data_IF_655415765306
#
_entry.id   IF_655415765306
#
_cell.length_a   1.000
_cell.length_b   1.000
_cell.length_c   1.000
_cell.angle_alpha   90.00
_cell.angle_beta   90.00
_cell.angle_gamma   90.00
#
_symmetry.space_group_name_H-M   'P 1'
#
loop_
_entity.id
_entity.type
_entity.pdbx_description
1 polymer ?
#
# COMPACT_ATOMS: atom_id res chain seq x y z
N UNK A 1 1.79 -19.41 21.00
CA UNK A 1 3.20 -19.02 20.47
C UNK A 1 3.67 -17.46 20.96
N UNK A 2 4.74 -17.25 21.58
CA UNK A 2 4.74 -15.50 21.93
C UNK A 2 5.29 -15.24 20.30
N UNK A 3 4.68 -14.09 20.37
CA UNK A 3 5.29 -12.71 19.21
C UNK A 3 6.61 -12.85 18.87
N UNK A 4 7.77 -13.24 20.34
CA UNK A 4 8.58 -13.68 19.97
C UNK A 4 9.49 -14.62 19.59
N UNK A 5 8.62 -15.82 19.54
CA UNK A 5 9.00 -16.96 19.06
C UNK A 5 8.52 -17.08 17.74
N UNK A 6 8.18 -16.52 16.59
CA UNK A 6 7.88 -16.70 15.59
C UNK A 6 9.08 -16.82 14.82
N UNK A 7 9.20 -17.70 13.77
CA UNK A 7 10.13 -17.86 12.66
C UNK A 7 9.97 -16.69 11.69
N UNK A 8 11.45 -16.25 11.11
CA UNK A 8 11.74 -15.10 10.76
C UNK A 8 10.45 -14.40 9.20
N UNK A 9 9.83 -15.37 8.99
CA UNK A 9 8.88 -15.54 7.66
C UNK A 9 7.55 -15.19 8.24
N UNK A 10 7.22 -15.76 9.32
CA UNK A 10 6.00 -15.54 10.06
C UNK A 10 5.61 -13.73 10.09
N UNK A 11 6.66 -13.13 10.42
CA UNK A 11 6.49 -11.55 10.50
C UNK A 11 6.22 -10.72 9.20
N UNK A 12 6.58 -11.58 8.21
CA UNK A 12 6.28 -11.23 6.43
C UNK A 12 4.72 -10.53 6.67
N UNK A 13 3.95 -11.57 6.24
CA UNK A 13 2.73 -11.71 6.43
C UNK A 13 1.82 -10.80 7.43
N UNK A 14 2.15 -10.57 8.55
CA UNK A 14 1.55 -9.72 9.99
C UNK A 14 2.02 -8.22 9.58
N UNK A 15 3.21 -7.94 8.85
CA UNK A 15 4.00 -6.60 8.58
C UNK A 15 3.29 -6.07 7.39
N UNK A 16 3.06 -6.90 6.36
CA UNK A 16 2.41 -6.70 5.69
C UNK A 16 0.72 -6.61 5.52
N UNK A 17 0.14 -7.06 6.43
CA UNK A 17 -1.16 -6.83 6.74
C UNK A 17 -1.45 -5.49 7.44
N UNK A 18 -0.96 -5.58 8.38
CA UNK A 18 -0.79 -4.41 9.34
C UNK A 18 -0.12 -3.34 8.48
N UNK A 19 0.41 -3.07 7.80
CA UNK A 19 0.98 -1.95 6.78
C UNK A 19 -0.37 -1.98 5.79
N UNK A 20 -0.92 -2.71 5.44
CA UNK A 20 -2.11 -2.69 4.21
C UNK A 20 -2.93 -1.74 5.05
N UNK A 21 -3.60 -2.04 6.74
CA UNK A 21 -4.02 -1.01 7.42
C UNK A 21 -3.96 0.46 7.32
N UNK A 22 -2.50 0.77 7.58
CA UNK A 22 -2.13 1.85 7.60
C UNK A 22 -1.93 2.62 6.10
N UNK A 23 -2.33 1.84 5.51
CA UNK A 23 -2.01 2.47 4.08
C UNK A 23 -3.52 3.23 4.15
N UNK A 24 -4.63 2.26 4.00
CA UNK A 24 -5.87 2.87 4.08
C UNK A 24 -6.63 3.68 4.86
N UNK A 25 -5.72 3.59 6.30
CA UNK A 25 -6.07 4.72 6.91
C UNK A 25 -6.00 6.10 6.67
N UNK A 26 -4.35 5.73 5.66
CA UNK A 26 -3.37 7.17 5.23
C UNK A 26 -4.14 7.53 4.02
N UNK A 27 -5.23 6.88 3.11
CA UNK A 27 -5.72 7.33 2.02
C UNK A 27 -7.11 7.86 2.70
N UNK A 28 -7.77 7.14 3.45
CA UNK A 28 -9.08 7.41 4.09
C UNK A 28 -9.44 9.02 4.58
N UNK A 29 -8.37 9.10 5.30
CA UNK A 29 -8.28 10.44 6.37
C UNK A 29 -8.15 11.55 5.42
N UNK A 30 -7.73 11.25 4.22
CA UNK A 30 -7.32 12.65 3.31
C UNK A 30 -8.31 12.58 1.82
N UNK A 31 -9.18 11.56 2.26
CA UNK A 31 -10.25 11.31 0.52
C UNK A 31 -11.19 12.33 0.58
N UNK A 32 -11.89 12.22 2.02
CA UNK A 32 -13.01 13.23 1.92
C UNK A 32 -13.20 14.52 2.59
N UNK A 33 -12.09 15.55 2.32
CA UNK A 33 -11.61 16.90 2.92
C UNK A 33 -12.42 18.06 1.73
N UNK A 34 -12.55 18.48 2.06
CA UNK A 34 -12.86 19.88 1.69
C UNK A 34 -12.44 21.27 1.49
N UNK A 35 -12.49 22.51 0.42
CA UNK A 35 -11.64 23.60 0.87
C UNK A 35 -11.88 24.29 1.92
N UNK A 36 -13.09 24.16 2.24
CA UNK A 36 -13.92 24.98 3.50
C UNK A 36 -13.59 24.11 4.92
N UNK A 37 -13.25 23.15 4.66
CA UNK A 37 -12.25 22.16 6.22
C UNK A 37 -11.21 22.50 5.89
N UNK A 38 -10.59 23.61 5.76
CA UNK A 38 -9.14 24.41 5.64
C UNK A 38 -7.98 23.95 6.48
N UNK A 39 -8.30 23.66 7.76
CA UNK A 39 -7.58 23.32 8.89
C UNK A 39 -7.29 21.90 9.08
N UNK A 40 -8.57 21.18 8.91
CA UNK A 40 -8.83 19.91 8.59
C UNK A 40 -8.30 19.13 7.66
N UNK A 41 -8.02 19.89 6.12
CA UNK A 41 -7.55 19.22 5.10
C UNK A 41 -5.90 19.36 5.78
N UNK A 42 -5.81 20.46 6.52
CA UNK A 42 -4.08 20.43 6.15
C UNK A 42 -3.82 19.32 7.44
N UNK A 43 -4.31 18.96 8.47
CA UNK A 43 -4.37 18.53 9.49
C UNK A 43 -3.99 16.69 8.36
N UNK A 44 -4.92 16.46 8.22
CA UNK A 44 -5.36 15.09 7.43
C UNK A 44 -4.28 14.84 6.46
N UNK A 45 -3.87 15.68 5.58
CA UNK A 45 -2.85 16.21 4.58
C UNK A 45 -1.12 15.68 5.36
N UNK A 46 -1.30 16.58 6.33
CA UNK A 46 0.28 16.06 7.46
C UNK A 46 -0.01 14.28 7.78
N UNK A 47 -1.09 14.14 8.28
CA UNK A 47 -1.37 13.14 8.72
C UNK A 47 -0.91 11.50 7.08
N UNK A 48 -1.65 11.73 6.36
CA UNK A 48 -1.20 11.29 5.33
C UNK A 48 0.19 11.03 4.68
N UNK A 49 0.89 11.98 4.81
CA UNK A 49 2.79 12.46 4.71
C UNK A 49 3.20 11.60 6.00
N UNK A 50 2.80 11.42 7.21
CA UNK A 50 3.42 11.09 8.41
C UNK A 50 3.36 9.65 8.15
N UNK A 51 1.59 9.13 7.99
CA UNK A 51 1.69 7.55 8.04
C UNK A 51 2.38 6.84 7.08
N UNK A 52 2.54 7.31 5.95
CA UNK A 52 3.47 7.32 4.76
C UNK A 52 4.61 6.92 4.79
N UNK A 53 5.04 7.75 4.99
CA UNK A 53 6.44 8.27 5.29
C UNK A 53 7.51 7.56 6.44
N UNK A 54 7.11 7.48 7.73
CA UNK A 54 7.50 7.10 8.80
C UNK A 54 7.10 5.23 9.41
N UNK A 55 5.73 5.11 8.67
CA UNK A 55 4.97 3.67 8.67
C UNK A 55 4.80 2.90 7.53
N UNK A 56 4.36 3.59 6.56
CA UNK A 56 3.91 2.60 5.34
C UNK A 56 5.57 2.15 4.73
N UNK A 57 5.63 2.58 3.62
CA UNK A 57 7.01 2.80 3.60
C UNK A 57 8.06 1.72 4.11
N UNK A 58 8.13 2.18 4.76
CA UNK A 58 9.47 1.60 5.80
C UNK A 58 8.91 -0.06 6.30
N UNK A 59 7.76 -0.11 6.49
CA UNK A 59 7.52 -1.20 7.15
C UNK A 59 7.13 -2.50 5.64
N UNK A 60 6.56 -2.05 5.02
CA UNK A 60 6.43 -3.14 3.44
C UNK A 60 7.66 -2.65 2.80
N UNK A 61 8.58 -2.01 3.06
CA UNK A 61 10.45 -2.27 2.95
C UNK A 61 10.65 -3.37 3.78
N UNK A 62 10.52 -3.46 4.97
CA UNK A 62 10.61 -4.61 6.21
C UNK A 62 10.41 -5.81 5.94
N UNK A 63 9.10 -5.79 5.49
CA UNK A 63 7.92 -7.11 5.29
C UNK A 63 9.05 -7.66 3.82
N UNK A 64 9.21 -6.59 2.95
CA UNK A 64 9.86 -7.65 1.90
C UNK A 64 11.59 -7.99 1.63
N UNK A 65 11.75 -7.19 3.07
CA UNK A 65 13.22 -7.47 3.01
C UNK A 65 13.63 -8.61 3.67
N UNK A 66 12.80 -9.14 4.38
CA UNK A 66 12.52 -10.20 5.02
C UNK A 66 12.46 -11.37 4.33
N UNK A 67 11.27 -11.40 3.00
CA UNK A 67 11.56 -12.28 2.27
C UNK A 67 12.32 -12.29 1.41
N UNK A 68 13.04 -11.33 0.83
CA UNK A 68 14.26 -11.27 0.38
C UNK A 68 15.50 -12.23 0.88
N UNK A 69 16.00 -11.66 2.08
CA UNK A 69 17.20 -12.34 2.54
C UNK A 69 16.83 -13.83 2.79
N UNK A 70 15.05 -14.42 2.72
CA UNK A 70 14.68 -15.43 3.58
C UNK A 70 15.35 -16.71 1.69
N UNK A 71 14.29 -15.57 0.77
CA UNK A 71 15.00 -16.46 -0.67
C UNK A 71 16.54 -15.95 -1.65
N UNK A 72 17.26 -15.50 -0.71
CA UNK A 72 18.95 -15.51 -0.89
C UNK A 72 19.76 -16.60 -0.23
N UNK A 73 18.97 -17.34 0.68
CA UNK A 73 19.52 -18.39 1.89
C UNK A 73 19.62 -19.88 0.56
N UNK A 74 20.32 -20.32 0.79
CA UNK A 74 20.92 -22.20 0.11
C UNK A 74 19.26 -22.80 -0.42
N UNK A 75 19.16 -22.92 -1.35
CA UNK A 75 18.18 -23.88 -1.75
C UNK A 75 16.94 -23.32 -2.00
N UNK A 76 17.36 -21.57 -1.85
CA UNK A 76 15.32 -21.07 -2.07
C UNK A 76 15.65 -20.22 -3.40
N UNK A 77 14.97 -19.66 -4.02
CA UNK A 77 15.01 -18.84 -4.78
C UNK A 77 13.87 -17.72 -4.79
N UNK A 78 14.39 -16.58 -5.56
CA UNK A 78 13.29 -14.86 -6.02
C UNK A 78 12.62 -15.31 -6.94
N UNK A 79 11.05 -14.70 -6.67
CA UNK A 79 10.31 -14.61 -7.68
C UNK A 79 9.33 -16.02 -8.24
N UNK A 80 9.45 -16.36 -7.34
CA UNK A 80 8.69 -17.97 -7.75
C UNK A 80 7.41 -17.95 -7.76
N UNK A 81 6.38 -16.99 -7.41
CA UNK A 81 5.43 -17.13 -7.50
C UNK A 81 4.87 -15.95 -8.12
N UNK A 82 3.77 -15.63 -8.41
CA UNK A 82 2.98 -14.30 -8.34
C UNK A 82 2.68 -13.51 -7.67
N UNK A 83 2.29 -14.09 -6.22
CA UNK A 83 2.45 -12.73 -4.77
C UNK A 83 4.01 -12.66 -4.87
N UNK A 84 5.37 -12.85 -4.82
CA UNK A 84 6.70 -12.29 -4.76
C UNK A 84 6.56 -11.39 -6.02
N UNK A 85 6.42 -11.80 -7.04
CA UNK A 85 6.36 -11.11 -7.97
C UNK A 85 5.78 -9.71 -8.33
N UNK A 86 4.22 -9.62 -7.80
CA UNK A 86 3.58 -8.95 -7.76
C UNK A 86 3.84 -7.96 -6.35
N UNK A 87 4.27 -8.59 -5.43
CA UNK A 87 4.43 -7.75 -4.12
C UNK A 87 5.84 -6.82 -4.20
N UNK A 88 6.69 -7.45 -4.68
CA UNK A 88 8.04 -6.64 -5.06
C UNK A 88 8.02 -5.76 -6.47
N UNK A 89 7.10 -5.48 -6.66
CA UNK A 89 6.64 -4.43 -8.09
C UNK A 89 6.10 -3.26 -7.51
N UNK A 90 4.85 -3.64 -6.44
CA UNK A 90 4.06 -2.79 -5.70
C UNK A 90 4.68 -2.09 -4.71
N UNK A 91 5.94 -2.61 -4.09
CA UNK A 91 6.57 -1.89 -2.73
C UNK A 91 7.14 -0.92 -3.57
N UNK A 92 7.43 -1.26 -5.32
CA UNK A 92 8.59 -0.19 -5.57
C UNK A 92 7.49 1.11 -6.24
N UNK A 93 6.62 0.67 -6.77
CA UNK A 93 5.73 1.45 -7.04
C UNK A 93 4.92 2.62 -5.98
N UNK A 94 4.89 2.11 -4.85
CA UNK A 94 4.68 2.84 -3.50
C UNK A 94 5.78 3.78 -3.39
N UNK A 95 7.03 3.63 -3.38
CA UNK A 95 8.16 4.37 -3.33
C UNK A 95 8.30 5.34 -4.56
N UNK A 96 8.26 4.85 -5.93
CA UNK A 96 7.70 5.98 -6.59
C UNK A 96 6.14 6.47 -6.22
N UNK A 97 5.49 6.48 -6.20
CA UNK A 97 4.27 7.11 -5.54
C UNK A 97 4.42 8.14 -4.69
N UNK A 98 5.11 7.77 -3.48
CA UNK A 98 6.05 8.22 -2.76
C UNK A 98 6.78 9.89 -3.62
N UNK A 99 7.39 9.33 -4.05
CA UNK A 99 8.12 10.49 -4.55
C UNK A 99 7.59 11.26 -5.48
N UNK A 100 6.50 10.51 -6.22
CA UNK A 100 6.03 12.03 -7.06
C UNK A 100 4.88 12.52 -6.16
N UNK A 101 4.24 12.08 -5.11
CA UNK A 101 3.90 12.53 -4.15
C UNK A 101 4.56 14.01 -3.64
N UNK A 102 5.86 13.50 -3.15
CA UNK A 102 6.58 14.34 -2.85
C UNK A 102 7.30 15.76 -3.77
N UNK A 103 7.51 15.54 -4.47
CA UNK A 103 7.60 15.95 -5.95
C UNK A 103 6.91 17.05 -6.21
N UNK A 104 5.40 17.01 -6.58
CA UNK A 104 4.18 17.11 -6.46
C UNK A 104 4.34 18.54 -5.65
N UNK A 105 4.11 18.56 -3.96
CA UNK A 105 3.78 19.34 -2.97
C UNK A 105 5.00 19.92 -2.32
N UNK A 106 6.44 19.25 -1.93
CA UNK A 106 7.26 19.90 -1.50
C UNK A 106 7.86 21.13 -2.13
N UNK A 107 8.04 22.24 -1.18
CA UNK A 107 8.59 23.61 -2.17
C UNK A 107 7.77 24.14 -2.96
N UNK A 108 6.40 24.01 -3.35
CA UNK A 108 5.95 24.48 -3.98
C UNK A 108 5.86 23.76 -5.59
N UNK A 109 6.53 22.26 -5.63
CA UNK A 109 6.36 21.59 -6.81
C UNK A 109 7.41 22.07 -7.68
N UNK A 110 8.66 22.52 -6.93
CA UNK A 110 9.60 23.57 -7.62
C UNK A 110 10.33 21.95 -8.28
N UNK A 111 10.31 20.47 -8.15
CA UNK A 111 11.08 19.67 -8.78
C UNK A 111 10.09 19.43 -10.04
N UNK A 112 8.56 19.64 -10.23
CA UNK A 112 8.14 19.53 -11.34
C UNK A 112 7.73 20.51 -12.09
N UNK A 113 8.46 21.88 -11.72
CA UNK A 113 8.66 23.07 -12.57
C UNK A 113 7.74 23.80 -12.32
N UNK A 114 7.16 23.95 -10.81
CA UNK A 114 6.79 24.83 -9.56
C UNK A 114 5.12 24.85 -9.74
N UNK A 115 4.37 25.32 -9.25
CA UNK A 115 2.98 25.00 -8.02
C UNK A 115 1.64 24.49 -9.14
N UNK A 116 1.45 25.21 -10.10
CA UNK A 116 1.17 24.95 -11.67
C UNK A 116 0.97 23.58 -11.77
N UNK A 117 2.46 23.25 -12.25
CA UNK A 117 2.54 21.45 -12.40
C UNK A 117 2.38 20.78 -11.26
N UNK A 118 2.65 20.99 -10.21
CA UNK A 118 2.74 20.44 -8.75
C UNK A 118 1.22 20.18 -8.62
N UNK A 119 -0.12 21.12 -8.70
CA UNK A 119 -1.19 20.71 -8.25
C UNK A 119 -1.78 19.78 -9.79
N UNK A 120 -1.32 20.15 -10.89
CA UNK A 120 -1.82 19.06 -12.15
C UNK A 120 -1.60 18.00 -11.65
N UNK A 121 -0.62 17.28 -11.23
CA UNK A 121 -0.01 15.85 -10.74
C UNK A 121 -0.82 15.28 -9.77
N UNK A 122 -1.82 15.75 -8.82
CA UNK A 122 -2.74 15.91 -7.95
C UNK A 122 -2.95 14.40 -8.26
N UNK A 123 -4.36 15.39 -9.18
CA UNK A 123 -4.78 14.26 -9.87
C UNK A 123 -4.48 12.36 -10.01
N UNK A 124 -3.32 12.49 -10.79
CA UNK A 124 -2.55 11.42 -11.33
C UNK A 124 -2.36 10.70 -10.22
N UNK A 125 -1.59 11.57 -9.06
CA UNK A 125 -1.34 11.02 -7.60
C UNK A 125 -2.35 10.34 -7.10
N UNK A 126 -4.02 10.83 -7.08
CA UNK A 126 -4.90 9.81 -6.13
C UNK A 126 -5.22 8.76 -7.47
N UNK A 127 -5.37 9.02 -8.42
CA UNK A 127 -5.43 8.04 -9.51
C UNK A 127 -4.93 6.80 -9.18
N UNK A 128 -3.37 6.78 -9.63
CA UNK A 128 -2.43 5.95 -9.43
C UNK A 128 -2.01 5.28 -7.76
N UNK A 129 -2.93 5.95 -6.90
CA UNK A 129 -2.63 5.97 -5.62
C UNK A 129 -4.55 4.54 -5.32
N UNK A 130 -4.97 4.58 -5.94
CA UNK A 130 -5.91 3.99 -6.13
C UNK A 130 -5.65 2.80 -6.78
N UNK A 131 -4.77 2.76 -7.64
CA UNK A 131 -4.22 1.35 -8.30
C UNK A 131 -3.44 0.71 -7.13
N UNK A 132 -2.39 1.16 -6.82
CA UNK A 132 -1.32 0.95 -6.28
C UNK A 132 -1.90 0.12 -4.80
N UNK A 133 -3.46 0.61 -4.23
CA UNK A 133 -3.86 0.10 -2.96
C UNK A 133 -4.28 -1.45 -3.27
N UNK A 134 -4.99 -1.41 -4.74
CA UNK A 134 -5.56 -2.22 -5.38
C UNK A 134 -4.89 -3.14 -5.87
N UNK A 135 -3.28 -3.24 -6.05
CA UNK A 135 -2.78 -3.83 -6.51
C UNK A 135 -2.24 -4.69 -5.18
N UNK A 136 -2.11 -3.98 -4.09
CA UNK A 136 -1.66 -4.41 -2.72
C UNK A 136 -3.17 -5.40 -2.25
N UNK A 137 -3.75 -5.09 -2.02
CA UNK A 137 -5.13 -5.87 -1.85
C UNK A 137 -5.20 -7.07 -2.85
N UNK A 138 -4.82 -7.26 -4.14
CA UNK A 138 -4.77 -8.78 -4.75
C UNK A 138 -3.29 -9.04 -4.40
N UNK A 139 -2.11 -8.26 -4.06
CA UNK A 139 -1.46 -9.12 -3.38
C UNK A 139 -1.41 -9.95 -1.83
N UNK A 140 -1.62 -9.61 -1.46
CA UNK A 140 -2.13 -10.15 0.12
C UNK A 140 -3.25 -11.13 -0.43
N UNK A 141 -4.59 -11.23 -1.01
CA UNK A 141 -4.86 -12.17 -1.55
C UNK A 141 -4.26 -13.72 -2.11
N UNK A 142 -3.35 -12.94 -2.72
CA UNK A 142 -2.51 -14.55 -3.37
C UNK A 142 -1.26 -14.95 -2.64
N UNK A 143 -0.65 -14.29 -1.62
CA UNK A 143 -0.03 -14.77 -0.62
C UNK A 143 -0.55 -15.46 0.30
N UNK A 144 -2.16 -15.74 0.15
CA UNK A 144 -2.82 -16.50 1.04
C UNK A 144 -3.09 -17.83 -0.13
N UNK A 145 -3.46 -17.27 -0.88
CA UNK A 145 -4.38 -18.38 -2.25
C UNK A 145 -3.81 -18.70 -3.38
N UNK A 146 -2.34 -18.74 -3.59
CA UNK A 146 -1.09 -18.91 -4.21
C UNK A 146 -0.03 -19.60 -3.71
N UNK A 147 0.42 -18.83 -2.79
CA UNK A 147 1.56 -18.96 -2.35
C UNK A 147 1.65 -20.78 -1.39
N UNK A 148 2.67 -22.07 -1.48
CA UNK A 148 2.81 -23.04 -0.99
C UNK A 148 2.39 -22.92 0.16
N UNK A 149 3.21 -21.78 1.47
CA UNK A 149 2.69 -22.02 2.59
C UNK A 149 1.52 -21.30 3.16
N UNK A 150 1.23 -20.10 2.48
CA UNK A 150 -0.41 -19.53 2.55
C UNK A 150 -1.52 -20.99 2.37
N UNK A 151 -1.41 -21.48 1.26
CA UNK A 151 -1.87 -22.50 0.94
C UNK A 151 -1.89 -23.59 2.05
N UNK A 152 -1.14 -23.88 2.15
CA UNK A 152 -1.00 -25.22 2.67
C UNK A 152 -0.86 -25.00 4.47
N UNK A 153 -1.02 -23.97 5.37
CA UNK A 153 -1.27 -23.20 6.40
C UNK A 153 -2.23 -22.79 6.79
N UNK A 154 -3.11 -22.11 5.99
CA UNK A 154 -4.56 -21.87 5.91
C UNK A 154 -5.71 -22.95 5.44
N UNK A 155 -6.30 -22.63 6.44
CA UNK A 155 -7.34 -23.43 6.24
C UNK A 155 -8.86 -22.79 5.44
N UNK A 156 -9.92 -24.09 5.21
CA UNK A 156 -10.71 -23.37 4.28
C UNK A 156 -11.78 -21.81 4.95
N UNK A 157 -11.77 -21.44 6.21
CA UNK A 157 -12.14 -20.55 7.05
C UNK A 157 -11.17 -18.79 6.45
N UNK A 158 -9.81 -19.58 6.75
CA UNK A 158 -8.82 -18.01 6.48
C UNK A 158 -9.06 -18.24 4.71
N UNK A 159 -8.91 -19.14 4.20
CA UNK A 159 -8.89 -18.57 2.67
C UNK A 159 -10.08 -18.27 2.10
N UNK A 160 -11.45 -18.50 2.73
CA UNK A 160 -13.21 -17.57 2.28
C UNK A 160 -12.71 -16.20 3.00
N UNK A 161 -12.32 -15.97 4.20
CA UNK A 161 -12.62 -14.87 4.87
C UNK A 161 -11.20 -13.85 4.40
N UNK A 162 -10.03 -14.01 3.65
CA UNK A 162 -9.43 -13.41 2.45
C UNK A 162 -10.17 -12.83 1.56
N UNK A 163 -10.88 -14.35 1.11
CA UNK A 163 -11.01 -13.73 -0.48
C UNK A 163 -12.83 -13.61 -0.50
N UNK A 164 -13.01 -12.75 0.17
CA UNK A 164 -14.66 -12.02 0.55
C UNK A 164 -14.09 -10.41 1.33
N UNK A 165 -12.82 -10.47 2.47
CA UNK A 165 -12.79 -9.46 3.58
C UNK A 165 -12.00 -8.60 2.05
N UNK A 166 -11.07 -8.47 0.98
CA UNK A 166 -9.79 -7.97 0.44
C UNK A 166 -11.13 -7.51 -0.60
N UNK A 167 -11.53 -7.70 -1.19
CA UNK A 167 -13.15 -7.07 -2.23
C UNK A 167 -13.84 -6.32 -1.41
N UNK A 168 -14.13 -6.42 -0.16
CA UNK A 168 -15.48 -5.85 0.47
C UNK A 168 -14.69 -4.46 1.24
N UNK A 169 -13.49 -4.46 1.40
CA UNK A 169 -12.39 -3.61 1.65
C UNK A 169 -12.25 -2.58 0.53
N UNK A 170 -11.70 -2.97 -0.84
CA UNK A 170 -11.76 -2.70 -1.85
C UNK A 170 -12.90 -1.68 -2.32
N UNK A 171 -14.25 -2.96 -2.20
CA UNK A 171 -15.47 -1.81 -2.61
C UNK A 171 -15.91 -0.68 -2.06
N UNK A 172 -15.65 -1.00 -0.43
CA UNK A 172 -15.78 0.20 0.64
C UNK A 172 -14.88 1.50 0.27
N UNK A 173 -13.60 1.33 0.01
CA UNK A 173 -12.84 2.48 -0.53
C UNK A 173 -13.28 3.17 -1.82
N UNK A 174 -13.36 2.18 -2.66
CA UNK A 174 -14.01 2.64 -3.92
C UNK A 174 -15.73 3.49 -3.57
N UNK A 175 -16.50 3.55 -3.35
CA UNK A 175 -17.70 3.97 -2.61
C UNK A 175 -17.38 5.50 -2.18
N UNK A 176 -15.82 5.76 -1.75
CA UNK A 176 -15.44 7.04 -1.46
C UNK A 176 -14.64 7.87 -1.97
N UNK A 177 -14.79 7.43 -3.39
CA UNK A 177 -13.88 8.00 -4.03
C UNK A 177 -14.83 9.22 -4.94
N UNK A 178 -13.73 10.26 -4.51
CA UNK A 178 -14.58 11.38 -5.33
C UNK A 178 -13.94 11.92 -6.29
N UNK A 179 -14.68 10.99 -7.79
CA UNK A 179 -14.89 11.67 -9.01
C UNK A 179 -14.74 12.31 -9.53
N UNK A 180 -14.49 13.69 -8.73
CA UNK A 180 -14.28 14.92 -9.41
C UNK A 180 -12.90 15.26 -9.06
N UNK A 181 -12.18 14.62 -8.24
CA UNK A 181 -11.02 14.80 -7.93
C UNK A 181 -9.81 13.67 -8.52
N UNK A 182 -10.77 13.12 -10.08
CA UNK A 182 -9.75 12.17 -10.62
C UNK A 182 -9.58 13.07 -11.99
N UNK A 183 -8.38 12.64 -12.88
CA UNK A 183 -8.05 12.99 -13.91
C UNK A 183 -9.37 12.66 -14.97
N UNK A 184 -9.61 13.87 -15.85
CA UNK A 184 -10.34 13.20 -17.35
C UNK A 184 -9.58 12.48 -17.60
N UNK A 185 -10.21 11.77 -18.36
CA UNK A 185 -9.88 10.24 -19.31
C UNK A 185 -10.68 10.65 -20.61
#
# INVERSE_FOLDING_TARGET
MSITSLPLFGYHPLIQSFTILLLLQAIVVLQRTTPQQGERKKQAFSAHQWLNLLLVLPLFTAGASIMWYLHDQPGSGHFLSYHGILGTFVVVAAWIQAALGAASVWWKGKLVGGEAKGKALWKWHRLSGYVVVSLFLITAALGVLETTWGWGKSGVLQKTGVAVALPLVGFALLIRVQRSKLPKL
#
